data_IF_583074821892
#
_entry.id   IF_583074821892
#
_cell.length_a   1.000
_cell.length_b   1.000
_cell.length_c   1.000
_cell.angle_alpha   90.00
_cell.angle_beta   90.00
_cell.angle_gamma   90.00
#
_symmetry.space_group_name_H-M   'P 1'
#
loop_
_entity.id
_entity.type
_entity.pdbx_description
1 polymer ?
#
# COMPACT_ATOMS: atom_id res chain seq x y z
N UNK A 1 -25.27 -4.12 -12.08
CA UNK A 1 -23.62 -4.38 -11.72
C UNK A 1 -22.95 -2.86 -12.13
N UNK A 2 -22.42 -1.99 -11.26
CA UNK A 2 -21.65 -1.18 -11.54
C UNK A 2 -20.46 -1.24 -11.85
N UNK A 3 -19.65 -1.05 -12.88
CA UNK A 3 -18.19 -1.52 -12.86
C UNK A 3 -17.76 -0.40 -12.39
N UNK A 4 -16.87 -0.67 -11.50
CA UNK A 4 -16.11 0.39 -11.13
C UNK A 4 -14.86 0.29 -11.96
N UNK A 5 -14.55 1.54 -13.16
CA UNK A 5 -13.45 1.26 -13.40
C UNK A 5 -12.06 1.96 -12.44
N UNK A 6 -10.99 1.97 -11.97
CA UNK A 6 -9.49 2.25 -11.62
C UNK A 6 -8.40 2.49 -12.47
N UNK A 7 -8.40 3.99 -12.66
CA UNK A 7 -7.50 4.88 -13.01
C UNK A 7 -6.15 4.87 -12.69
N UNK A 8 -4.75 3.71 -12.99
CA UNK A 8 -3.58 3.79 -12.73
C UNK A 8 -2.83 5.05 -12.61
N UNK A 9 -1.94 6.05 -11.70
CA UNK A 9 -1.12 6.99 -12.64
C UNK A 9 0.00 6.58 -12.06
N UNK A 10 1.56 6.50 -13.22
CA UNK A 10 2.66 6.39 -13.02
C UNK A 10 3.64 7.53 -13.09
N UNK A 11 4.84 7.81 -12.46
CA UNK A 11 5.86 8.50 -12.62
C UNK A 11 7.19 7.51 -12.59
N UNK A 12 6.97 7.41 -13.92
CA UNK A 12 8.20 6.02 -14.61
C UNK A 12 7.96 5.15 -14.97
N UNK A 13 8.44 4.52 -13.79
CA UNK A 13 8.08 2.71 -13.56
C UNK A 13 6.85 2.64 -12.01
N UNK A 14 7.06 3.95 -11.20
CA UNK A 14 6.36 3.80 -10.37
C UNK A 14 4.97 3.97 -10.00
N UNK A 15 4.05 3.33 -9.66
CA UNK A 15 2.89 3.68 -9.14
C UNK A 15 2.47 4.74 -8.38
N UNK A 16 1.95 6.10 -8.84
CA UNK A 16 2.38 7.00 -7.84
C UNK A 16 0.06 7.63 -7.27
N UNK A 17 -0.32 7.10 -8.24
CA UNK A 17 -1.95 7.27 -7.70
C UNK A 17 -2.97 6.52 -8.35
N UNK A 18 -3.77 5.55 -7.50
CA UNK A 18 -5.36 5.54 -8.30
C UNK A 18 -6.17 6.20 -8.21
N UNK A 19 -7.14 6.60 -9.14
CA UNK A 19 -8.44 7.11 -9.30
C UNK A 19 -9.44 6.47 -9.53
N UNK A 20 -10.53 6.89 -8.83
CA UNK A 20 -12.15 6.31 -9.40
C UNK A 20 -12.20 6.86 -11.45
N UNK A 21 -13.39 6.80 -11.37
CA UNK A 21 -14.05 7.03 -12.63
C UNK A 21 -14.53 8.53 -12.20
N UNK A 22 -14.37 9.29 -11.25
CA UNK A 22 -15.05 10.27 -10.96
C UNK A 22 -13.68 11.48 -11.03
N UNK A 23 -12.43 10.71 -10.74
CA UNK A 23 -11.05 11.24 -10.31
C UNK A 23 -10.59 11.32 -9.10
N UNK A 24 -11.51 10.92 -8.39
CA UNK A 24 -11.20 11.02 -6.62
C UNK A 24 -9.97 9.90 -6.49
N UNK A 25 -9.16 10.78 -5.81
CA UNK A 25 -7.78 9.39 -5.28
C UNK A 25 -8.57 8.52 -4.46
N UNK A 26 -7.98 6.97 -4.77
CA UNK A 26 -8.45 5.63 -3.85
C UNK A 26 -7.56 5.51 -2.89
N UNK A 27 -6.03 5.54 -3.90
CA UNK A 27 -4.96 5.64 -3.17
C UNK A 27 -3.61 6.41 -3.48
N UNK A 28 -3.19 6.92 -3.21
CA UNK A 28 -1.42 7.47 -3.36
C UNK A 28 -0.30 7.36 -2.57
N UNK A 29 0.48 6.79 -3.31
CA UNK A 29 2.15 6.28 -2.65
C UNK A 29 3.06 7.34 -2.99
N UNK A 30 3.92 7.45 -1.95
CA UNK A 30 5.42 8.32 -1.90
C UNK A 30 6.39 6.82 -2.19
N UNK A 31 7.61 7.42 -3.07
CA UNK A 31 8.75 6.41 -3.07
C UNK A 31 9.46 7.21 -3.01
N UNK A 32 10.37 6.30 -2.27
CA UNK A 32 12.27 7.02 -2.00
C UNK A 32 13.06 5.99 -2.81
N UNK A 33 13.95 6.55 -3.69
CA UNK A 33 15.51 5.89 -4.28
C UNK A 33 14.51 4.70 -5.22
N UNK A 34 13.03 4.20 -5.26
CA UNK A 34 12.62 3.51 -6.42
C UNK A 34 12.16 2.29 -5.34
N UNK A 35 11.62 2.82 -3.78
CA UNK A 35 11.33 2.28 -2.71
C UNK A 35 10.18 2.70 -2.07
N UNK A 36 8.80 1.77 -2.30
CA UNK A 36 7.56 2.75 -1.84
C UNK A 36 8.06 2.49 -0.08
N UNK A 37 7.74 3.89 0.23
CA UNK A 37 7.96 4.33 1.99
C UNK A 37 6.25 4.40 2.64
N UNK A 38 5.41 5.22 1.82
CA UNK A 38 3.96 5.19 2.20
C UNK A 38 2.91 4.91 1.33
N UNK A 39 2.33 5.16 2.02
CA UNK A 39 0.57 4.81 1.52
C UNK A 39 -0.24 5.61 1.80
N UNK A 40 -1.28 6.26 1.29
CA UNK A 40 -2.42 7.04 1.29
C UNK A 40 -3.63 6.85 1.08
N UNK A 41 -4.57 6.66 1.84
CA UNK A 41 -5.99 6.02 1.35
C UNK A 41 -7.36 7.75 0.91
N UNK A 42 -8.11 6.85 0.41
CA UNK A 42 -9.38 7.89 0.27
C UNK A 42 -9.31 8.61 1.48
N UNK A 43 -9.59 8.70 2.69
CA UNK A 43 -9.58 8.93 3.71
C UNK A 43 -8.46 10.08 4.06
N UNK A 44 -7.39 10.18 3.61
CA UNK A 44 -6.66 10.94 3.77
C UNK A 44 -5.67 10.14 5.34
N UNK A 45 -5.86 9.40 5.43
CA UNK A 45 -5.17 8.59 6.54
C UNK A 45 -3.80 7.97 5.61
N UNK A 46 -2.43 7.89 6.64
CA UNK A 46 -1.10 8.00 5.57
C UNK A 46 -0.70 6.81 6.38
N UNK A 47 0.04 5.64 5.52
CA UNK A 47 0.61 4.39 6.08
C UNK A 47 1.57 4.18 5.90
N UNK A 48 2.71 3.58 6.68
CA UNK A 48 4.14 3.59 6.50
C UNK A 48 4.66 1.77 6.41
N UNK A 49 5.72 1.64 5.26
CA UNK A 49 5.80 0.57 5.27
C UNK A 49 7.09 0.10 5.82
N UNK A 50 6.83 -0.74 6.75
CA UNK A 50 8.24 -0.70 7.75
C UNK A 50 9.05 -2.24 7.03
N UNK A 51 10.27 -2.07 6.26
CA UNK A 51 11.04 -3.35 6.14
C UNK A 51 12.29 -4.12 6.62
N UNK A 52 12.37 -5.16 6.00
CA UNK A 52 13.53 -5.80 6.81
C UNK A 52 14.54 -5.29 5.87
N UNK A 53 16.25 -6.16 6.38
CA UNK A 53 17.45 -5.85 5.92
C UNK A 53 17.34 -6.14 4.76
N UNK A 54 16.59 -7.18 4.01
CA UNK A 54 16.29 -7.28 2.49
C UNK A 54 15.70 -6.51 1.46
N UNK A 55 15.08 -5.49 2.11
CA UNK A 55 13.76 -4.61 1.67
C UNK A 55 12.63 -5.07 1.42
N UNK A 56 12.21 -6.34 2.68
CA UNK A 56 10.65 -6.52 1.94
C UNK A 56 9.99 -5.96 3.06
N UNK A 57 8.91 -6.03 2.57
CA UNK A 57 7.55 -5.22 3.67
C UNK A 57 7.52 -6.21 4.76
N UNK A 58 7.96 -5.81 5.86
CA UNK A 58 7.36 -6.76 7.00
C UNK A 58 6.24 -6.48 7.62
N UNK A 59 6.19 -5.35 7.96
CA UNK A 59 4.58 -4.41 8.53
C UNK A 59 4.11 -3.47 7.64
N UNK A 60 2.93 -2.75 7.73
CA UNK A 60 2.75 -1.50 7.73
C UNK A 60 2.34 -0.91 8.82
N UNK A 61 1.99 0.15 9.60
CA UNK A 61 1.84 0.99 10.34
C UNK A 61 0.85 2.06 10.28
N UNK A 62 0.43 2.39 10.81
CA UNK A 62 -0.28 3.64 10.79
C UNK A 62 0.70 4.97 11.35
N UNK A 63 0.19 6.38 11.50
CA UNK A 63 0.68 7.34 12.20
C UNK A 63 1.10 7.29 13.55
N UNK A 64 0.31 6.66 14.44
CA UNK A 64 0.84 6.30 16.04
C UNK A 64 1.80 5.19 16.26
N UNK A 65 2.24 3.78 14.62
CA UNK A 65 2.74 3.43 14.96
C UNK A 65 1.99 1.89 15.17
N UNK A 66 1.27 2.07 14.79
CA UNK A 66 0.18 0.49 15.20
C UNK A 66 0.14 -0.14 13.75
N UNK A 67 0.72 -1.33 13.97
CA UNK A 67 0.40 -2.37 12.86
C UNK A 67 -0.91 -2.24 12.66
N UNK A 68 -0.90 -2.17 11.02
CA UNK A 68 -2.55 -2.14 10.23
C UNK A 68 -1.93 -3.48 9.21
N UNK A 69 -1.25 -4.19 9.16
CA UNK A 69 -0.81 -5.34 8.30
C UNK A 69 0.36 -5.66 8.67
N UNK A 70 0.88 -7.06 8.82
CA UNK A 70 1.91 -8.31 9.02
C UNK A 70 2.33 -9.00 8.15
N UNK A 71 3.45 -8.80 7.56
CA UNK A 71 3.53 -10.36 6.24
C UNK A 71 4.57 -10.49 7.26
N UNK A 72 4.42 -12.08 6.74
CA UNK A 72 6.08 -12.82 6.75
C UNK A 72 5.83 -13.70 5.63
N UNK A 73 7.30 -13.97 5.46
CA UNK A 73 7.74 -14.94 4.18
C UNK A 73 8.39 -15.82 4.05
N UNK A 74 7.98 -17.24 3.32
CA UNK A 74 8.98 -18.32 3.45
C UNK A 74 9.91 -17.95 3.20
N UNK A 75 10.77 -19.17 3.18
CA UNK A 75 12.41 -19.05 2.45
C UNK A 75 12.49 -18.50 0.81
N UNK A 76 11.42 -18.88 -0.08
CA UNK A 76 11.72 -18.58 -1.22
C UNK A 76 11.14 -16.78 -1.50
N UNK A 77 10.60 -16.52 -0.07
CA UNK A 77 10.00 -14.30 -0.76
C UNK A 77 8.48 -14.74 -0.42
N UNK A 78 8.05 -15.46 -0.84
CA UNK A 78 6.23 -15.68 -0.69
C UNK A 78 5.66 -15.63 0.59
N UNK A 79 4.63 -14.66 0.62
CA UNK A 79 4.25 -14.18 1.29
C UNK A 79 3.31 -15.02 2.44
N UNK A 80 3.58 -15.34 3.82
CA UNK A 80 2.70 -16.62 4.43
C UNK A 80 1.22 -15.96 4.97
N UNK A 81 0.84 -14.75 5.14
CA UNK A 81 -0.33 -13.97 5.56
C UNK A 81 -0.87 -13.74 4.25
N UNK A 82 -2.20 -14.17 3.97
CA UNK A 82 -2.95 -13.24 3.18
C UNK A 82 -3.41 -11.55 3.68
N UNK A 83 -3.99 -10.92 2.88
CA UNK A 83 -3.90 -9.51 2.71
C UNK A 83 -4.14 -9.09 3.91
N UNK A 84 -4.28 -7.94 4.32
CA UNK A 84 -4.46 -6.53 5.03
C UNK A 84 -6.10 -6.92 5.88
N UNK A 85 -6.69 -7.52 6.79
CA UNK A 85 -7.45 -7.49 7.65
C UNK A 85 -8.40 -6.21 8.16
N UNK A 86 -6.98 -5.22 8.40
CA UNK A 86 -7.46 -3.94 9.17
C UNK A 86 -8.13 -3.29 7.95
N UNK A 87 -9.88 -2.61 8.04
CA UNK A 87 -10.54 -1.98 6.95
C UNK A 87 -9.62 -0.77 6.56
N UNK A 88 -8.80 -0.30 7.31
CA UNK A 88 -8.11 1.30 6.58
C UNK A 88 -7.56 0.95 5.32
N UNK A 89 -6.66 -0.31 5.10
CA UNK A 89 -5.95 -0.83 4.62
C UNK A 89 -6.61 -1.64 3.68
N UNK A 90 -7.37 -2.54 3.51
CA UNK A 90 -8.38 -3.53 2.84
C UNK A 90 -8.68 -3.05 1.92
N UNK A 91 -8.64 -3.47 0.91
CA UNK A 91 -9.10 -3.34 -0.66
C UNK A 91 -10.25 -3.65 -0.86
#
# INVERSE_FOLDING_TARGET
MNDVTYHYHYDGSNLIRITDDNGQTVWAFTWNDGEPVSLTNRNGETFFYITNHRGDVVRIVDENGTPVASYSYDPWGKPLSPEPTDARIAG
#
